data_IF_196581176203
#
_entry.id   IF_196581176203
#
_cell.length_a   1.000
_cell.length_b   1.000
_cell.length_c   1.000
_cell.angle_alpha   90.00
_cell.angle_beta   90.00
_cell.angle_gamma   90.00
#
_symmetry.space_group_name_H-M   'P 1'
#
loop_
_entity.id
_entity.type
_entity.pdbx_description
1 polymer ?
#
# COMPACT_ATOMS: atom_id res chain seq x y z
N UNK A 1 -28.78 -3.00 27.60
CA UNK A 1 -27.52 -2.25 27.66
C UNK A 1 -26.10 -2.56 27.28
N UNK A 2 -25.97 -3.48 28.03
CA UNK A 2 -24.24 -4.15 28.18
C UNK A 2 -24.19 -4.41 26.52
N UNK A 3 -25.01 -5.18 26.02
CA UNK A 3 -24.88 -5.50 24.84
C UNK A 3 -24.06 -4.44 23.45
N UNK A 4 -25.23 -3.40 23.96
CA UNK A 4 -24.83 -2.02 22.87
C UNK A 4 -24.03 -1.46 23.30
N UNK A 5 -23.30 -1.26 24.89
CA UNK A 5 -21.78 -0.85 25.24
C UNK A 5 -20.61 -1.56 24.27
N UNK A 6 -20.60 -3.29 24.84
CA UNK A 6 -19.98 -3.82 23.62
C UNK A 6 -19.98 -3.29 22.29
N UNK A 7 -20.80 -3.00 21.77
CA UNK A 7 -20.72 -3.75 20.41
C UNK A 7 -20.44 -1.69 19.62
N UNK A 8 -20.93 -1.12 20.82
CA UNK A 8 -20.06 0.95 20.25
C UNK A 8 -18.31 0.59 21.04
N UNK A 9 -18.08 -0.13 21.78
CA UNK A 9 -16.79 -0.38 22.06
C UNK A 9 -15.74 -0.82 20.95
N UNK A 10 -16.67 -2.05 20.62
CA UNK A 10 -15.32 -3.02 19.18
C UNK A 10 -15.93 -1.81 18.35
N UNK A 11 -17.09 -1.11 17.81
CA UNK A 11 -17.22 -0.30 17.02
C UNK A 11 -16.30 0.77 16.56
N UNK A 12 -16.17 1.41 17.73
CA UNK A 12 -14.55 2.66 18.00
C UNK A 12 -13.70 2.61 18.20
N UNK A 13 -13.18 0.94 18.50
CA UNK A 13 -11.69 0.28 18.56
C UNK A 13 -11.43 0.20 16.68
N UNK A 14 -12.63 -0.51 16.27
CA UNK A 14 -12.57 -1.07 14.94
C UNK A 14 -12.22 0.51 14.12
N UNK A 15 -13.01 1.17 13.80
CA UNK A 15 -12.72 2.70 13.75
C UNK A 15 -11.17 2.93 13.99
N UNK A 16 -10.71 3.60 14.89
CA UNK A 16 -9.53 4.25 15.71
C UNK A 16 -8.60 3.28 14.69
N UNK A 17 -8.20 1.71 14.93
CA UNK A 17 -7.58 0.92 14.33
C UNK A 17 -7.33 0.62 12.72
N UNK A 18 -8.25 1.55 12.10
CA UNK A 18 -8.65 1.68 10.52
C UNK A 18 -7.65 2.82 10.15
N UNK A 19 -8.17 4.28 11.09
CA UNK A 19 -7.79 5.13 10.92
C UNK A 19 -5.99 5.73 11.43
N UNK A 20 -5.75 4.73 12.31
CA UNK A 20 -4.54 5.33 12.73
C UNK A 20 -2.87 5.56 11.99
N UNK A 21 -3.25 5.29 10.37
CA UNK A 21 -2.11 5.37 9.49
C UNK A 21 -2.65 6.72 8.23
N UNK A 22 -3.80 6.80 8.52
CA UNK A 22 -4.49 7.83 7.82
C UNK A 22 -3.54 9.30 7.32
N UNK A 23 -2.56 9.30 8.33
CA UNK A 23 -2.25 10.99 8.39
C UNK A 23 -0.77 10.48 8.28
N UNK A 24 -0.29 9.34 7.67
CA UNK A 24 1.20 9.07 7.62
C UNK A 24 1.33 9.95 6.60
N UNK A 25 1.42 10.30 5.60
CA UNK A 25 1.80 10.97 4.65
C UNK A 25 1.87 12.84 4.75
N UNK A 26 0.61 12.36 5.46
CA UNK A 26 0.74 14.41 5.86
C UNK A 26 1.40 14.73 6.36
N UNK A 27 1.95 13.93 7.96
CA UNK A 27 2.85 14.00 8.63
C UNK A 27 3.97 14.67 7.81
N UNK A 28 4.29 14.10 6.45
CA UNK A 28 5.68 14.06 5.80
C UNK A 28 5.65 14.67 4.30
N UNK A 29 4.42 15.61 4.17
CA UNK A 29 4.26 16.62 3.04
C UNK A 29 3.98 15.73 1.95
N UNK A 30 3.84 14.77 2.14
CA UNK A 30 3.64 13.99 0.90
C UNK A 30 2.38 13.77 0.23
N UNK A 31 2.07 14.59 -1.03
CA UNK A 31 0.38 14.51 -2.12
C UNK A 31 -0.05 12.70 -1.98
N UNK A 32 -1.31 13.44 -1.47
CA UNK A 32 -1.97 11.69 -1.31
C UNK A 32 -3.87 12.32 -1.49
N UNK A 33 -4.42 10.81 -1.90
CA UNK A 33 -5.82 10.91 -1.80
C UNK A 33 -6.79 11.05 -0.55
N UNK A 34 -7.12 11.43 0.21
CA UNK A 34 -8.22 11.25 1.48
C UNK A 34 -8.22 9.35 1.62
N UNK A 35 -7.73 8.92 2.50
CA UNK A 35 -8.42 7.27 2.25
C UNK A 35 -9.58 7.08 2.84
N UNK A 36 -10.48 6.43 2.28
CA UNK A 36 -11.80 6.09 3.06
C UNK A 36 -11.62 4.55 3.81
N UNK A 37 -12.21 4.90 4.54
CA UNK A 37 -12.60 3.76 5.96
C UNK A 37 -12.38 2.19 5.26
N UNK A 38 -12.27 1.57 5.67
CA UNK A 38 -11.47 -0.05 5.51
C UNK A 38 -10.69 -0.51 3.95
N UNK A 39 -10.95 0.76 2.77
CA UNK A 39 -10.41 0.30 2.08
C UNK A 39 -8.90 1.24 1.67
N UNK A 40 -8.68 2.12 2.52
CA UNK A 40 -7.99 3.40 1.89
C UNK A 40 -8.33 4.29 0.35
N UNK A 41 -7.21 4.16 -0.65
CA UNK A 41 -7.28 4.37 -1.83
C UNK A 41 -7.91 3.70 -2.95
N UNK A 42 -7.45 2.44 -2.14
CA UNK A 42 -7.47 1.28 -3.04
C UNK A 42 -9.14 0.28 -3.73
N UNK A 43 -10.24 1.11 -2.93
CA UNK A 43 -11.70 0.30 -3.06
C UNK A 43 -12.22 -0.17 -4.12
N UNK A 44 -11.81 0.14 -5.34
CA UNK A 44 -12.05 -0.01 -6.52
C UNK A 44 -11.60 -1.47 -7.00
N UNK A 45 -10.51 -1.49 -6.39
CA UNK A 45 -9.52 -2.54 -6.66
C UNK A 45 -10.38 -3.80 -5.70
N UNK A 46 -10.77 -3.25 -4.62
CA UNK A 46 -11.41 -4.74 -3.72
C UNK A 46 -12.71 -4.51 -5.01
N UNK A 47 -13.09 -4.13 -5.02
CA UNK A 47 -14.74 -4.16 -6.18
C UNK A 47 -14.16 -5.12 -7.07
N UNK A 48 -13.16 -4.96 -7.66
CA UNK A 48 -13.39 -5.70 -8.91
C UNK A 48 -13.40 -4.82 -10.02
N UNK A 49 -13.36 -3.46 -9.78
CA UNK A 49 -13.94 -2.63 -10.95
C UNK A 49 -12.66 -2.12 -11.35
N UNK A 50 -11.71 -2.57 -11.12
CA UNK A 50 -10.07 -1.53 -11.39
C UNK A 50 -8.80 -2.36 -10.71
N UNK A 51 -8.21 -3.00 -11.77
CA UNK A 51 -6.52 -3.91 -11.87
C UNK A 51 -5.86 -2.80 -10.79
N UNK A 52 -4.87 -3.44 -10.41
CA UNK A 52 -3.66 -2.57 -9.38
C UNK A 52 -3.12 -1.48 -10.42
N UNK A 53 -2.70 -2.48 -11.75
CA UNK A 53 -2.01 -1.33 -12.83
C UNK A 53 -3.07 -0.29 -13.38
N UNK A 54 -4.33 -0.42 -12.91
CA UNK A 54 -4.65 0.88 -13.48
C UNK A 54 -4.95 1.55 -12.36
N UNK A 55 -5.15 1.50 -11.40
CA UNK A 55 -5.31 2.12 -9.86
C UNK A 55 -4.09 3.27 -9.90
N UNK A 56 -2.50 1.92 -10.29
CA UNK A 56 -1.70 2.85 -9.94
C UNK A 56 -1.22 3.99 -10.74
N UNK A 57 -1.38 3.55 -12.41
CA UNK A 57 -1.67 4.56 -13.59
C UNK A 57 -2.37 5.95 -13.54
N UNK A 58 -3.77 5.85 -12.79
CA UNK A 58 -4.45 6.57 -12.58
C UNK A 58 -4.01 7.86 -11.31
N UNK A 59 -3.09 7.01 -10.09
CA UNK A 59 -2.22 7.93 -9.12
C UNK A 59 -1.47 8.70 -10.10
N UNK A 60 -0.18 7.92 -10.76
CA UNK A 60 0.94 8.56 -11.52
C UNK A 60 -0.03 8.95 -12.55
N UNK A 61 -1.41 9.83 -12.47
CA UNK A 61 -1.32 10.49 -13.90
C UNK A 61 -2.26 12.19 -13.24
N UNK A 62 -2.89 11.68 -11.71
CA UNK A 62 -3.61 12.91 -11.21
C UNK A 62 -2.40 13.81 -10.76
N UNK A 63 -1.21 13.47 -10.41
CA UNK A 63 -0.57 14.26 -9.68
C UNK A 63 0.59 14.53 -10.69
N UNK A 64 0.86 15.17 -11.54
CA UNK A 64 1.91 15.37 -12.64
C UNK A 64 3.23 16.06 -11.94
N UNK A 65 2.44 16.74 -11.06
CA UNK A 65 3.86 17.91 -11.17
C UNK A 65 4.65 16.90 -9.51
N UNK A 66 4.22 15.76 -9.24
CA UNK A 66 4.78 15.25 -7.94
C UNK A 66 5.31 13.93 -8.21
N UNK A 67 7.18 14.11 -7.79
CA UNK A 67 7.89 13.34 -7.84
C UNK A 67 7.71 12.25 -7.31
N UNK A 68 6.56 11.86 -6.51
CA UNK A 68 6.25 10.57 -5.60
C UNK A 68 5.19 11.03 -5.07
N UNK A 69 3.89 10.07 -4.72
CA UNK A 69 2.69 10.42 -4.53
C UNK A 69 2.56 9.01 -3.62
N UNK A 70 2.04 9.29 -2.52
CA UNK A 70 1.53 8.62 -1.45
C UNK A 70 0.18 8.24 -1.62
N UNK A 71 0.14 6.87 -1.41
CA UNK A 71 -1.08 6.01 -1.47
C UNK A 71 -1.80 4.91 -0.51
N UNK A 72 -2.71 4.58 -0.18
CA UNK A 72 -3.19 3.61 0.86
C UNK A 72 -3.70 2.14 0.60
N UNK A 73 -3.04 1.25 0.82
CA UNK A 73 -3.61 -0.19 0.43
C UNK A 73 -4.22 -0.53 1.51
N UNK A 74 -5.25 -0.31 1.93
CA UNK A 74 -6.14 -0.34 3.56
C UNK A 74 -5.84 0.79 4.32
N UNK A 75 -5.40 -0.28 5.41
CA UNK A 75 -4.56 0.88 6.06
C UNK A 75 -2.77 1.45 6.11
N UNK A 76 -2.49 0.51 5.01
CA UNK A 76 -1.09 -0.09 4.43
C UNK A 76 -0.66 1.11 4.06
N UNK A 77 -0.14 2.44 4.39
CA UNK A 77 0.63 3.25 3.54
C UNK A 77 1.82 2.63 2.15
N UNK A 78 0.96 3.16 1.20
CA UNK A 78 2.29 2.47 0.11
C UNK A 78 2.92 4.10 -1.09
N UNK A 79 3.44 3.91 -1.72
CA UNK A 79 4.41 4.86 -2.32
C UNK A 79 4.11 4.89 -3.68
N UNK A 80 3.44 5.73 -4.53
CA UNK A 80 3.64 6.04 -6.08
C UNK A 80 4.85 6.38 -6.07
N UNK A 81 6.04 6.35 -7.10
CA UNK A 81 7.06 6.88 -7.28
C UNK A 81 6.80 7.13 -9.18
N UNK A 82 6.85 8.56 -9.27
CA UNK A 82 6.86 9.21 -10.86
C UNK A 82 8.61 9.99 -11.27
N UNK A 83 8.99 9.75 -10.30
CA UNK A 83 10.56 10.30 -11.03
C UNK A 83 11.47 9.14 -11.16
N UNK A 84 12.20 9.03 -12.40
CA UNK A 84 12.85 8.20 -12.88
C UNK A 84 14.21 7.76 -12.32
N UNK A 85 14.69 9.35 -12.10
CA UNK A 85 15.80 9.39 -10.92
C UNK A 85 15.36 8.41 -9.08
N UNK A 86 14.50 8.79 -8.91
CA UNK A 86 14.01 7.88 -7.65
C UNK A 86 14.20 6.22 -8.06
N UNK A 87 13.46 6.12 -9.27
CA UNK A 87 13.32 4.56 -9.54
C UNK A 87 14.31 3.91 -9.33
N UNK A 88 15.48 4.78 -10.16
CA UNK A 88 17.05 4.05 -10.75
C UNK A 88 17.64 4.05 -9.76
N UNK A 89 17.25 5.12 -8.53
CA UNK A 89 17.70 4.93 -6.85
C UNK A 89 17.55 3.76 -6.29
N UNK A 90 16.37 3.33 -5.99
CA UNK A 90 15.01 1.95 -5.60
C UNK A 90 15.91 0.72 -6.00
N UNK A 91 16.05 0.66 -7.41
CA UNK A 91 16.40 -0.36 -8.15
C UNK A 91 17.53 -0.90 -8.04
N UNK A 92 18.56 -0.10 -8.39
CA UNK A 92 20.14 -0.20 -8.35
C UNK A 92 20.54 -0.22 -7.34
N UNK A 93 20.96 1.45 -6.47
CA UNK A 93 21.93 1.27 -5.65
C UNK A 93 21.33 1.36 -4.08
N UNK A 94 20.30 1.18 -3.88
CA UNK A 94 19.39 1.04 -2.80
C UNK A 94 18.93 -0.19 -2.85
N UNK A 95 19.08 -1.11 -3.95
CA UNK A 95 18.18 -2.42 -4.15
C UNK A 95 18.69 -3.53 -2.56
N UNK A 96 19.50 -3.10 -1.91
CA UNK A 96 19.85 -3.75 -0.96
C UNK A 96 18.45 -3.72 0.35
N UNK A 97 18.06 -2.65 0.39
CA UNK A 97 16.67 -1.56 1.11
C UNK A 97 15.83 -2.23 0.65
N UNK A 98 15.30 -2.45 -0.85
CA UNK A 98 14.37 -2.61 -1.69
C UNK A 98 13.71 -3.94 -2.53
N UNK A 99 14.48 -5.05 -1.67
CA UNK A 99 14.78 -5.85 -2.77
C UNK A 99 13.22 -6.73 -2.80
N UNK A 100 12.68 -6.79 -1.48
CA UNK A 100 11.26 -7.64 -1.76
C UNK A 100 10.13 -6.98 -2.98
N UNK A 101 9.81 -7.84 -3.15
CA UNK A 101 8.95 -7.29 -4.73
C UNK A 101 7.64 -6.81 -4.10
N UNK A 102 6.91 -7.70 -2.88
CA UNK A 102 6.08 -7.40 -2.12
C UNK A 102 4.81 -8.42 -2.18
N UNK A 103 5.35 -9.12 -3.27
CA UNK A 103 3.91 -9.93 -4.19
C UNK A 103 3.50 -11.50 -3.17
N UNK A 104 4.43 -11.23 -2.51
CA UNK A 104 3.94 -12.87 -1.55
C UNK A 104 3.55 -12.37 0.13
N UNK A 105 2.18 -12.90 0.16
CA UNK A 105 1.60 -12.59 1.10
C UNK A 105 2.00 -13.26 2.65
N UNK A 106 2.76 -14.25 2.66
CA UNK A 106 3.41 -14.89 3.50
C UNK A 106 4.72 -15.25 3.30
N UNK A 107 6.11 -15.02 3.54
CA UNK A 107 7.32 -15.35 3.22
C UNK A 107 7.44 -16.40 3.80
N UNK A 108 7.03 -16.73 4.74
CA UNK A 108 7.30 -18.32 5.79
C UNK A 108 7.24 -19.42 4.90
N UNK A 109 5.77 -19.12 3.97
CA UNK A 109 5.38 -20.39 3.62
C UNK A 109 5.04 -20.17 2.17
N UNK A 110 6.05 -20.04 1.49
CA UNK A 110 6.22 -20.29 0.01
C UNK A 110 5.63 -21.11 -0.56
N UNK A 111 4.27 -20.55 -1.64
CA UNK A 111 3.80 -21.76 -2.31
C UNK A 111 4.93 -22.42 -4.09
N UNK A 112 4.62 -23.59 -3.88
CA UNK A 112 5.72 -24.48 -4.66
C UNK A 112 6.07 -23.70 -6.16
N UNK A 113 4.55 -23.72 -6.20
CA UNK A 113 4.09 -22.79 -7.94
C UNK A 113 5.11 -20.67 -8.06
N UNK A 114 5.34 -20.59 -6.46
CA UNK A 114 5.81 -19.14 -6.42
C UNK A 114 6.83 -19.58 -6.34
N UNK A 115 7.76 -20.13 -6.63
CA UNK A 115 9.65 -20.76 -5.92
C UNK A 115 9.54 -20.84 -7.94
N UNK A 116 9.68 -19.39 -7.89
CA UNK A 116 10.26 -19.00 -9.43
C UNK A 116 11.18 -17.32 -9.13
N UNK A 117 11.73 -17.12 -10.33
CA UNK A 117 12.35 -15.85 -10.53
C UNK A 117 11.37 -14.65 -10.44
N UNK A 118 10.65 -14.67 -10.67
CA UNK A 118 9.57 -13.28 -10.83
C UNK A 118 9.05 -13.30 -9.04
N UNK A 119 8.79 -14.30 -8.36
CA UNK A 119 8.07 -13.91 -6.98
C UNK A 119 9.73 -14.18 -5.70
N UNK A 120 10.61 -14.99 -5.54
CA UNK A 120 11.64 -14.82 -5.01
C UNK A 120 11.85 -13.81 -4.48
N UNK A 121 12.52 -13.44 -3.38
CA UNK A 121 13.02 -12.22 -3.00
C UNK A 121 14.50 -12.67 -1.98
N UNK A 122 15.27 -11.74 -2.44
CA UNK A 122 16.70 -11.84 -0.97
C UNK A 122 17.60 -13.34 -1.72
N UNK A 123 17.99 -13.59 -0.29
CA UNK A 123 19.14 -14.82 -1.30
C UNK A 123 18.48 -15.86 -1.58
N UNK A 124 17.24 -16.20 -1.93
CA UNK A 124 16.47 -16.98 -2.54
C UNK A 124 16.19 -16.20 -4.45
N UNK A 125 16.75 -15.19 -4.74
CA UNK A 125 16.42 -14.68 -5.87
C UNK A 125 17.79 -14.70 -6.26
#
# INVERSE_FOLDING_TARGET
MITIAVVLIVLVALYLYNVRTFDYWEKRGVKHDKPVLIFGNNADNYLMRKSVSEKAVEMYWKYPNERIVGFFRSTRPELVIRDPEIVKHLLVSGFYHFYPRGLIANRKYMEPIMKNLFFADGDLW
#
